data_IF_326163407262
#
_entry.id   IF_326163407262
#
_cell.length_a   1.000
_cell.length_b   1.000
_cell.length_c   1.000
_cell.angle_alpha   90.00
_cell.angle_beta   90.00
_cell.angle_gamma   90.00
#
_symmetry.space_group_name_H-M   'P 1'
#
loop_
_entity.id
_entity.type
_entity.pdbx_description
1 polymer ?
#
# COMPACT_ATOMS: atom_id res chain seq x y z
N UNK A 1 1.61 6.97 -25.47
CA UNK A 1 2.61 6.93 -24.04
C UNK A 1 3.04 5.19 -24.01
N UNK A 2 4.15 5.05 -23.81
CA UNK A 2 4.89 3.75 -23.71
C UNK A 2 4.24 3.27 -22.67
N UNK A 3 3.30 2.40 -22.58
CA UNK A 3 2.52 1.45 -21.08
C UNK A 3 3.60 0.94 -20.03
N UNK A 4 4.50 1.01 -20.53
CA UNK A 4 5.95 1.31 -19.04
C UNK A 4 6.17 2.04 -18.52
N UNK A 5 5.98 3.50 -19.33
CA UNK A 5 6.28 4.57 -18.82
C UNK A 5 4.81 5.18 -18.13
N UNK A 6 3.42 4.63 -18.40
CA UNK A 6 2.60 5.17 -17.74
C UNK A 6 2.54 4.28 -16.61
N UNK A 7 2.80 2.80 -16.59
CA UNK A 7 3.06 1.87 -15.01
C UNK A 7 3.97 2.67 -14.34
N UNK A 8 5.37 3.21 -14.71
CA UNK A 8 6.24 3.92 -13.78
C UNK A 8 5.34 5.36 -13.45
N UNK A 9 4.68 6.08 -13.41
CA UNK A 9 3.98 6.93 -13.50
C UNK A 9 3.08 6.64 -12.19
N UNK A 10 2.35 5.86 -12.74
CA UNK A 10 1.22 5.39 -11.32
C UNK A 10 1.66 5.05 -10.38
N UNK A 11 2.64 4.26 -10.49
CA UNK A 11 3.71 3.43 -9.09
C UNK A 11 4.27 4.61 -8.31
N UNK A 12 4.69 5.86 -9.02
CA UNK A 12 5.42 7.15 -8.54
C UNK A 12 4.73 8.01 -7.30
N UNK A 13 3.39 8.25 -8.58
CA UNK A 13 2.11 8.88 -7.84
C UNK A 13 1.35 8.03 -6.73
N UNK A 14 1.03 6.68 -6.66
CA UNK A 14 0.93 6.06 -5.51
C UNK A 14 1.65 5.86 -4.53
N UNK A 15 2.85 6.24 -4.48
CA UNK A 15 3.76 5.96 -3.50
C UNK A 15 3.80 7.44 -2.88
N UNK A 16 3.38 9.17 -3.59
CA UNK A 16 3.40 9.86 -3.29
C UNK A 16 2.04 10.39 -2.47
N UNK A 17 1.77 9.38 -2.66
CA UNK A 17 -0.73 9.45 -2.19
C UNK A 17 0.05 9.08 -0.93
N UNK A 18 0.25 7.76 -0.54
CA UNK A 18 0.28 6.88 0.50
C UNK A 18 1.54 7.56 1.44
N UNK A 19 2.23 7.91 1.01
CA UNK A 19 3.61 8.42 1.54
C UNK A 19 2.86 9.81 2.70
N UNK A 20 2.03 10.58 1.87
CA UNK A 20 1.58 11.56 2.60
C UNK A 20 0.13 11.35 3.55
N UNK A 21 -0.66 9.66 3.15
CA UNK A 21 -1.66 9.57 4.15
C UNK A 21 -1.30 8.85 5.14
N UNK A 22 -0.14 8.66 5.53
CA UNK A 22 0.21 8.25 7.10
C UNK A 22 -0.06 9.17 7.77
N UNK A 23 0.35 10.85 7.85
CA UNK A 23 -0.04 11.71 8.40
C UNK A 23 -1.45 11.84 8.67
N UNK A 24 -2.90 11.87 7.56
CA UNK A 24 -4.06 11.96 7.71
C UNK A 24 -4.63 10.64 8.54
N UNK A 25 -3.74 9.40 8.30
CA UNK A 25 -4.24 7.98 9.02
C UNK A 25 -4.27 8.71 10.58
N UNK A 26 -2.73 8.78 10.80
CA UNK A 26 -2.59 9.33 12.16
C UNK A 26 -3.60 10.21 12.82
N UNK A 27 -3.83 11.89 12.12
CA UNK A 27 -4.68 12.53 12.71
C UNK A 27 -5.92 12.13 12.47
N UNK A 28 -6.46 11.25 11.68
CA UNK A 28 -7.97 10.80 11.65
C UNK A 28 -8.47 9.30 12.96
N UNK A 29 -7.80 9.29 13.81
CA UNK A 29 -8.09 8.13 14.96
C UNK A 29 -8.94 8.62 16.46
N UNK A 30 -8.89 10.37 16.15
CA UNK A 30 -8.58 11.26 17.74
C UNK A 30 -10.22 11.02 18.15
N UNK A 31 -10.87 10.54 17.42
CA UNK A 31 -12.75 10.56 17.67
C UNK A 31 -12.96 8.81 17.38
N UNK A 32 -12.34 8.28 16.95
CA UNK A 32 -12.70 7.09 16.53
C UNK A 32 -11.82 5.95 16.30
N UNK A 33 -12.14 4.70 16.36
CA UNK A 33 -11.24 3.70 16.88
C UNK A 33 -10.03 3.02 14.96
N UNK A 34 -9.70 2.48 15.34
CA UNK A 34 -8.75 1.93 13.90
C UNK A 34 -9.31 1.13 12.75
N UNK A 35 -10.26 0.68 13.53
CA UNK A 35 -10.97 -0.38 12.68
C UNK A 35 -12.33 0.64 12.03
N UNK A 36 -12.74 1.33 12.44
CA UNK A 36 -13.66 2.05 12.28
C UNK A 36 -13.08 3.11 11.13
N UNK A 37 -12.25 3.87 11.59
CA UNK A 37 -11.44 4.35 10.79
C UNK A 37 -10.71 3.57 9.11
N UNK A 38 -11.05 2.39 9.08
CA UNK A 38 -10.30 1.77 8.11
C UNK A 38 -11.12 0.82 7.26
N UNK A 39 -12.85 0.64 8.02
CA UNK A 39 -13.91 0.33 7.97
C UNK A 39 -14.47 1.52 6.74
N UNK A 40 -14.07 2.56 7.56
CA UNK A 40 -14.97 4.20 6.89
C UNK A 40 -14.03 4.59 5.14
N UNK A 41 -12.63 4.79 5.34
CA UNK A 41 -12.02 5.00 4.22
C UNK A 41 -12.13 3.55 3.51
N UNK A 42 -12.30 2.75 3.44
CA UNK A 42 -12.07 1.46 2.45
C UNK A 42 -13.58 1.19 1.50
N UNK A 43 -14.81 1.55 2.54
CA UNK A 43 -16.23 1.81 2.09
C UNK A 43 -16.07 3.04 0.88
N UNK A 44 -15.74 4.41 1.39
CA UNK A 44 -15.49 5.57 0.31
C UNK A 44 -14.61 5.27 -0.37
N UNK A 45 -13.68 4.24 -0.64
CA UNK A 45 -12.60 4.15 -2.17
C UNK A 45 -13.42 3.55 -2.34
N UNK A 46 -14.16 2.15 -2.49
CA UNK A 46 -15.20 1.73 -2.93
C UNK A 46 -16.31 2.29 -4.33
N UNK A 47 -17.08 3.23 -2.90
CA UNK A 47 -17.99 4.63 -3.69
C UNK A 47 -17.38 5.26 -4.84
N UNK A 48 -15.85 5.56 -4.59
CA UNK A 48 -15.22 6.65 -5.46
C UNK A 48 -15.02 5.70 -6.97
N UNK A 49 -14.84 4.55 -6.99
CA UNK A 49 -14.87 3.97 -7.82
C UNK A 49 -15.85 3.08 -8.42
N UNK A 50 -16.95 2.90 -7.94
CA UNK A 50 -17.97 2.58 -8.35
C UNK A 50 -18.42 3.00 -9.73
N UNK A 51 -18.63 4.49 -10.02
CA UNK A 51 -19.10 4.61 -11.13
C UNK A 51 -18.33 4.36 -12.17
N UNK A 52 -17.27 4.14 -11.86
CA UNK A 52 -16.06 3.66 -13.53
C UNK A 52 -16.61 2.72 -13.67
N UNK A 53 -16.75 1.48 -12.44
CA UNK A 53 -16.98 0.02 -12.55
C UNK A 53 -18.01 0.08 -13.75
N UNK A 54 -19.07 0.58 -13.19
CA UNK A 54 -20.35 0.76 -14.08
C UNK A 54 -19.99 0.91 -15.32
N UNK A 55 -19.72 2.41 -15.31
CA UNK A 55 -19.36 2.65 -16.34
C UNK A 55 -18.36 2.03 -17.89
N UNK A 56 -17.22 1.61 -16.96
CA UNK A 56 -15.99 1.50 -18.16
C UNK A 56 -15.83 -0.50 -17.95
N UNK A 57 -15.85 -0.71 -17.04
CA UNK A 57 -16.18 -2.43 -17.02
C UNK A 57 -17.07 -3.49 -16.77
N UNK A 58 -18.04 -3.06 -16.21
CA UNK A 58 -19.75 -4.05 -16.14
C UNK A 58 -19.73 -4.52 -17.85
N UNK A 59 -19.83 -4.16 -18.92
CA UNK A 59 -20.07 -4.55 -19.96
C UNK A 59 -19.05 -5.54 -20.41
N UNK A 60 -18.00 -4.65 -20.70
CA UNK A 60 -16.54 -5.56 -20.91
C UNK A 60 -17.09 -7.23 -19.77
N UNK A 61 -17.03 -6.92 -18.87
CA UNK A 61 -17.03 -8.46 -17.77
C UNK A 61 -18.28 -8.81 -18.62
N UNK A 62 -19.39 -8.55 -18.49
CA UNK A 62 -20.64 -9.67 -19.17
C UNK A 62 -20.44 -10.17 -20.54
N UNK A 63 -20.17 -9.54 -21.28
CA UNK A 63 -19.45 -9.95 -22.88
C UNK A 63 -18.48 -10.86 -22.71
N UNK A 64 -17.65 -11.91 -21.60
CA UNK A 64 -16.52 -12.72 -21.59
C UNK A 64 -17.12 -13.78 -20.66
N UNK A 65 -16.67 -14.66 -20.93
CA UNK A 65 -16.78 -16.32 -20.14
C UNK A 65 -15.69 -15.86 -19.31
N UNK A 66 -15.93 -16.03 -18.15
CA UNK A 66 -14.95 -15.78 -17.11
C UNK A 66 -15.25 -17.05 -16.27
N UNK A 67 -14.18 -17.37 -15.25
CA UNK A 67 -14.48 -18.60 -13.91
C UNK A 67 -14.35 -17.22 -12.99
N UNK A 68 -15.37 -16.87 -13.11
CA UNK A 68 -16.16 -16.28 -11.76
C UNK A 68 -15.98 -17.04 -10.29
N UNK A 69 -16.38 -17.84 -9.80
CA UNK A 69 -15.59 -18.87 -8.60
C UNK A 69 -14.20 -18.67 -8.79
N UNK A 70 -13.68 -18.68 -9.14
CA UNK A 70 -11.73 -18.74 -9.45
C UNK A 70 -11.55 -17.17 -8.67
N UNK A 71 -12.35 -16.22 -9.54
CA UNK A 71 -11.84 -14.85 -9.25
C UNK A 71 -12.80 -14.38 -8.14
N UNK A 72 -13.55 -14.85 -7.86
CA UNK A 72 -14.31 -14.47 -6.55
C UNK A 72 -13.13 -14.90 -5.39
N UNK A 73 -12.53 -16.36 -5.03
CA UNK A 73 -11.98 -16.30 -4.25
C UNK A 73 -10.56 -15.43 -4.20
N UNK A 74 -10.16 -15.47 -5.10
CA UNK A 74 -8.86 -13.98 -5.33
C UNK A 74 -8.96 -12.87 -4.85
N UNK A 75 -10.17 -12.40 -4.90
CA UNK A 75 -11.01 -11.12 -4.20
C UNK A 75 -10.93 -10.93 -3.27
N UNK A 76 -12.11 -12.36 -2.65
CA UNK A 76 -12.27 -12.35 -1.03
C UNK A 76 -10.69 -12.55 -0.83
N UNK A 77 -9.85 -13.11 -1.44
CA UNK A 77 -8.18 -13.11 -0.55
C UNK A 77 -7.32 -11.82 -0.09
N UNK A 78 -7.20 -11.01 -1.69
CA UNK A 78 -7.15 -10.06 -1.68
C UNK A 78 -7.71 -8.77 -1.15
N UNK A 79 -8.73 -8.94 -0.68
CA UNK A 79 -10.02 -8.10 0.34
C UNK A 79 -9.81 -8.62 1.32
N UNK A 80 -9.30 -9.93 2.00
CA UNK A 80 -8.69 -10.01 3.05
C UNK A 80 -7.21 -9.46 3.62
N UNK A 81 -6.29 -9.64 2.77
CA UNK A 81 -5.07 -9.12 2.73
C UNK A 81 -5.22 -7.55 2.53
N UNK A 82 -6.06 -6.71 2.05
CA UNK A 82 -6.01 -5.40 2.39
C UNK A 82 -6.70 -4.48 3.54
N UNK A 83 -7.81 -5.47 3.64
CA UNK A 83 -8.36 -5.05 5.11
C UNK A 83 -7.51 -5.45 6.49
N UNK A 84 -7.38 -6.31 6.70
CA UNK A 84 -5.53 -7.02 7.97
C UNK A 84 -4.52 -5.85 7.56
N UNK A 85 -3.67 -5.78 6.58
CA UNK A 85 -3.01 -4.68 5.92
C UNK A 85 -3.15 -3.36 6.26
N UNK A 86 -4.36 -2.64 6.33
CA UNK A 86 -4.71 -1.44 6.53
C UNK A 86 -5.13 -1.47 7.79
N UNK A 87 -5.69 -2.12 8.38
CA UNK A 87 -6.20 -2.61 10.16
C UNK A 87 -5.08 -2.41 11.11
N UNK A 88 -3.91 -3.74 10.60
CA UNK A 88 -2.70 -3.52 11.11
C UNK A 88 -1.56 -2.14 10.79
N UNK A 89 -2.02 -1.38 10.04
CA UNK A 89 -1.03 -0.26 9.66
C UNK A 89 -2.11 0.55 10.70
N UNK A 90 -3.08 0.97 10.92
CA UNK A 90 -3.84 1.63 11.57
C UNK A 90 -3.50 1.59 13.05
N UNK A 91 -3.48 0.32 13.39
CA UNK A 91 -2.83 -0.24 14.47
C UNK A 91 -1.48 0.12 15.19
N UNK A 92 -0.83 -0.10 14.35
CA UNK A 92 0.50 0.39 14.50
C UNK A 92 0.46 1.67 14.88
N UNK A 93 0.06 2.67 14.34
CA UNK A 93 0.52 4.06 14.30
C UNK A 93 -0.32 4.91 15.98
N UNK A 94 -0.91 3.84 16.45
CA UNK A 94 -1.51 4.16 18.06
C UNK A 94 -0.09 3.49 18.89
N UNK A 95 1.06 2.50 18.51
CA UNK A 95 1.90 2.49 19.37
C UNK A 95 3.04 2.92 19.12
N UNK A 96 3.06 3.55 17.97
CA UNK A 96 4.36 4.06 17.53
C UNK A 96 4.73 5.25 16.35
N UNK A 97 5.33 6.30 16.04
CA UNK A 97 5.39 7.15 15.00
C UNK A 97 5.23 7.07 13.80
N UNK A 98 4.44 7.84 12.59
CA UNK A 98 4.39 7.80 11.62
C UNK A 98 5.35 7.63 10.68
N UNK A 99 6.38 8.11 10.84
CA UNK A 99 7.83 7.54 10.08
C UNK A 99 8.20 6.34 10.03
N UNK A 100 7.80 6.02 11.84
CA UNK A 100 7.99 4.27 11.60
C UNK A 100 6.79 2.90 11.21
N UNK A 101 5.71 4.06 11.33
CA UNK A 101 4.80 2.41 10.90
C UNK A 101 5.81 2.95 9.22
N UNK A 102 5.71 3.58 8.69
CA UNK A 102 5.75 4.04 7.23
C UNK A 102 7.04 3.50 6.83
N UNK A 103 8.11 3.20 7.84
CA UNK A 103 9.68 2.42 7.26
C UNK A 103 9.38 0.73 7.94
N UNK A 104 8.74 0.66 8.32
CA UNK A 104 8.71 -1.03 9.16
C UNK A 104 7.75 -1.25 7.83
N UNK A 105 6.30 -1.27 7.84
CA UNK A 105 5.47 -1.58 6.75
C UNK A 105 6.30 -1.64 5.32
N UNK A 106 7.25 -0.71 4.88
CA UNK A 106 8.21 -0.72 3.50
C UNK A 106 8.69 -1.84 3.70
N UNK A 107 8.88 -2.36 4.29
CA UNK A 107 9.96 -3.85 4.46
C UNK A 107 9.33 -4.94 3.94
N UNK A 108 7.89 -4.70 3.35
CA UNK A 108 7.64 -5.61 1.84
C UNK A 108 8.07 -5.71 0.83
N UNK A 109 8.94 -4.46 0.66
CA UNK A 109 9.83 -4.64 -0.26
C UNK A 109 10.93 -6.05 -0.56
N UNK A 110 11.22 -6.50 1.08
CA UNK A 110 12.06 -7.47 1.16
C UNK A 110 11.45 -8.71 0.85
N UNK A 111 10.23 -8.95 1.40
CA UNK A 111 9.23 -9.97 1.37
C UNK A 111 8.89 -10.51 -0.08
N UNK A 112 8.59 -9.31 -0.63
CA UNK A 112 7.76 -9.48 -2.07
C UNK A 112 8.65 -10.15 -3.21
N UNK A 113 9.89 -9.93 -3.35
CA UNK A 113 10.56 -10.99 -4.02
C UNK A 113 10.59 -12.98 -3.80
N UNK A 114 11.00 -12.69 -2.11
CA UNK A 114 10.55 -14.45 -1.27
C UNK A 114 9.26 -14.71 -2.08
N UNK A 115 8.32 -13.89 -1.15
CA UNK A 115 6.36 -14.54 -1.96
C UNK A 115 6.41 -14.77 -3.55
N UNK A 116 7.00 -13.85 -4.41
CA UNK A 116 7.19 -14.41 -5.35
C UNK A 116 7.88 -15.26 -6.30
N UNK A 117 9.07 -15.77 -5.46
CA UNK A 117 9.51 -16.82 -5.57
C UNK A 117 8.96 -18.02 -4.84
N UNK A 118 8.53 -18.53 -4.27
CA UNK A 118 7.99 -19.25 -3.16
C UNK A 118 6.20 -19.62 -4.32
N UNK A 119 5.82 -18.93 -4.64
CA UNK A 119 4.32 -18.78 -4.55
C UNK A 119 4.09 -19.39 -6.39
N UNK A 120 5.01 -18.19 -6.81
CA UNK A 120 5.22 -18.38 -8.35
C UNK A 120 6.32 -19.14 -9.29
N UNK A 121 7.46 -19.54 -8.45
CA UNK A 121 8.35 -19.75 -9.21
C UNK A 121 9.30 -18.46 -10.05
N UNK A 122 9.02 -17.48 -9.81
CA UNK A 122 9.58 -16.66 -10.87
C UNK A 122 10.81 -16.12 -10.41
N UNK A 123 11.95 -16.28 -11.25
CA UNK A 123 13.65 -15.95 -11.17
C UNK A 123 13.47 -13.75 -10.93
N UNK A 124 14.24 -13.79 -9.95
CA UNK A 124 14.37 -12.46 -9.11
C UNK A 124 15.67 -11.97 -9.92
N UNK A 125 16.04 -11.05 -10.79
CA UNK A 125 17.39 -10.76 -11.82
C UNK A 125 18.32 -9.84 -9.62
N UNK A 126 19.44 -10.09 -9.63
CA UNK A 126 20.28 -9.90 -8.50
C UNK A 126 20.12 -8.28 -8.08
N UNK A 127 19.99 -7.38 -9.12
CA UNK A 127 19.68 -6.26 -8.63
C UNK A 127 18.21 -5.76 -7.54
N UNK A 128 17.82 -6.60 -7.58
CA UNK A 128 16.28 -6.25 -7.29
C UNK A 128 16.51 -6.50 -5.38
N UNK A 129 17.35 -7.62 -5.56
CA UNK A 129 17.93 -8.19 -4.00
C UNK A 129 18.81 -6.74 -3.42
N UNK A 130 19.62 -6.35 -4.24
CA UNK A 130 19.89 -5.61 -3.63
C UNK A 130 19.58 -4.38 -3.69
N UNK A 131 18.18 -3.71 -4.13
CA UNK A 131 17.68 -2.59 -3.70
C UNK A 131 17.32 -3.06 -3.05
N UNK A 132 16.35 -4.03 -2.21
CA UNK A 132 15.68 -4.15 -1.43
C UNK A 132 16.41 -4.11 -0.11
N UNK A 133 18.05 -4.22 -0.21
CA UNK A 133 18.95 -4.22 1.03
C UNK A 133 18.95 -2.72 1.13
N UNK A 134 19.15 -1.64 -0.08
CA UNK A 134 19.21 -0.27 0.08
C UNK A 134 18.18 0.24 0.55
N UNK A 135 16.90 -0.03 0.26
CA UNK A 135 15.56 0.12 1.10
C UNK A 135 15.15 0.04 2.59
N UNK A 136 15.82 -1.38 2.82
CA UNK A 136 16.04 -1.76 4.13
C UNK A 136 16.87 -0.97 5.30
N UNK A 137 18.08 -0.74 4.23
CA UNK A 137 19.33 0.35 5.27
C UNK A 137 18.41 1.65 4.94
N UNK A 138 18.05 2.13 4.22
CA UNK A 138 17.40 3.61 4.19
C UNK A 138 16.20 3.87 5.12
N UNK A 139 15.63 2.65 5.37
CA UNK A 139 14.15 2.59 6.06
C UNK A 139 15.23 2.74 7.76
N UNK A 140 16.23 2.11 7.84
CA UNK A 140 16.59 2.29 9.22
C UNK A 140 17.53 3.00 9.26
N UNK A 141 18.08 4.00 8.70
CA UNK A 141 18.62 5.13 8.64
C UNK A 141 17.18 6.30 8.74
N UNK A 142 15.88 6.33 8.63
CA UNK A 142 14.89 6.92 8.75
C UNK A 142 14.57 6.91 10.09
N UNK A 143 14.79 5.32 11.15
CA UNK A 143 14.14 5.66 12.27
C UNK A 143 14.90 5.91 13.39
N UNK A 144 16.44 6.49 13.19
CA UNK A 144 17.30 6.82 13.94
C UNK A 144 17.94 5.63 15.15
N UNK A 145 18.44 4.86 14.93
CA UNK A 145 19.25 3.76 15.57
C UNK A 145 19.72 4.23 16.94
N UNK A 146 19.89 5.55 17.41
CA UNK A 146 20.76 5.78 18.25
C UNK A 146 19.69 5.53 19.93
N UNK A 147 18.35 4.95 19.48
CA UNK A 147 17.37 4.06 21.02
C UNK A 147 16.48 3.39 20.22
N UNK A 148 16.93 2.43 19.96
CA UNK A 148 16.34 1.07 19.10
C UNK A 148 16.01 0.03 20.10
N UNK A 149 14.96 1.34 20.85
CA UNK A 149 13.22 0.09 21.68
C UNK A 149 12.65 -0.13 20.53
N UNK A 150 12.43 -1.25 20.48
CA UNK A 150 11.34 -2.26 19.35
C UNK A 150 9.75 -1.47 20.13
N UNK A 151 8.68 -0.32 19.55
CA UNK A 151 8.07 0.00 20.45
C UNK A 151 7.17 -1.33 20.11
N UNK A 152 5.63 -1.76 20.54
CA UNK A 152 4.43 -2.64 19.90
C UNK A 152 4.23 -2.06 18.47
N UNK A 153 3.97 -1.15 17.90
CA UNK A 153 3.71 -0.18 16.74
C UNK A 153 4.61 -0.84 16.02
N UNK A 154 5.81 -0.63 16.09
CA UNK A 154 6.75 -1.32 14.69
C UNK A 154 6.70 -2.69 14.93
N UNK A 155 6.71 -3.52 15.62
CA UNK A 155 6.34 -4.83 15.45
C UNK A 155 5.07 -5.42 14.25
N UNK A 156 3.74 -4.57 14.82
CA UNK A 156 2.51 -4.66 14.36
C UNK A 156 2.88 -4.27 13.00
N UNK A 157 3.57 -2.73 12.82
CA UNK A 157 3.87 -2.46 10.71
C UNK A 157 4.71 -3.59 10.36
N UNK A 158 5.79 -4.16 11.11
CA UNK A 158 6.62 -5.45 10.57
C UNK A 158 5.54 -6.59 10.16
N UNK A 159 4.86 -6.51 10.90
CA UNK A 159 4.16 -8.42 10.18
C UNK A 159 2.84 -7.53 9.64
N UNK A 160 2.31 -5.94 9.28
CA UNK A 160 1.68 -5.69 8.52
C UNK A 160 2.34 -5.91 6.56
N UNK A 161 3.77 -5.64 7.05
CA UNK A 161 4.48 -5.79 6.00
C UNK A 161 4.38 -7.10 4.87
N UNK A 162 3.89 -8.53 5.65
CA UNK A 162 3.99 -9.78 5.05
C UNK A 162 2.43 -9.73 4.49
N UNK A 163 1.36 -9.21 5.26
CA UNK A 163 0.25 -8.41 3.81
C UNK A 163 0.23 -7.82 2.96
N UNK A 164 0.57 -6.87 2.97
CA UNK A 164 1.00 -6.01 1.64
C UNK A 164 2.26 -6.45 0.71
N UNK A 165 3.15 -7.67 1.30
CA UNK A 165 3.95 -8.32 0.65
C UNK A 165 2.91 -9.45 -0.54
N UNK A 166 2.34 -10.09 0.26
CA UNK A 166 1.05 -10.99 -0.27
C UNK A 166 0.21 -10.14 -1.51
N UNK A 167 -0.43 -9.50 -0.85
CA UNK A 167 -0.93 -8.28 -1.51
C UNK A 167 -0.65 -7.99 -3.01
N UNK A 168 0.41 -7.64 -2.97
CA UNK A 168 1.24 -6.85 -4.55
C UNK A 168 1.09 -8.11 -5.23
N UNK A 169 1.69 -9.53 -4.48
CA UNK A 169 2.00 -10.58 -5.47
C UNK A 169 0.58 -11.19 -5.95
N UNK A 170 0.15 -11.25 -5.47
CA UNK A 170 -1.75 -11.83 -5.70
C UNK A 170 -2.79 -11.16 -6.36
N UNK A 171 -2.40 -9.61 -6.34
CA UNK A 171 -2.62 -8.17 -7.76
C UNK A 171 -2.37 -8.86 -9.10
N UNK A 172 -0.87 -8.90 -9.17
CA UNK A 172 -0.13 -9.08 -9.76
C UNK A 172 -0.70 -10.67 -10.98
N UNK A 173 -0.91 -11.41 -10.23
CA UNK A 173 -1.67 -13.12 -10.45
C UNK A 173 -3.18 -13.28 -10.63
N UNK A 174 -3.78 -12.03 -9.89
CA UNK A 174 -5.44 -11.73 -10.73
C UNK A 174 -5.36 -11.60 -12.22
N UNK A 175 -4.58 -10.09 -12.11
CA UNK A 175 -4.56 -9.14 -13.27
C UNK A 175 -4.00 -10.43 -14.69
N UNK A 176 -3.41 -11.08 -14.80
CA UNK A 176 -3.10 -12.57 -15.53
C UNK A 176 -4.47 -13.05 -16.17
N UNK A 177 -5.68 -13.26 -15.58
CA UNK A 177 -6.75 -13.62 -16.03
C UNK A 177 -7.89 -13.09 -15.77
N UNK A 178 -8.06 -12.25 -15.03
CA UNK A 178 -8.79 -10.88 -14.98
C UNK A 178 -8.30 -9.72 -14.64
N UNK A 179 -8.20 -8.84 -16.59
CA UNK A 179 -7.81 -7.28 -16.26
C UNK A 179 -8.45 -6.63 -16.02
N UNK A 180 -9.28 -6.04 -14.99
CA UNK A 180 -10.05 -5.20 -15.03
C UNK A 180 -9.52 -4.44 -13.56
N UNK A 181 -8.42 -3.78 -13.92
CA UNK A 181 -7.86 -2.54 -12.37
C UNK A 181 -8.92 -2.35 -11.83
N UNK A 182 -10.15 -1.37 -12.70
CA UNK A 182 -11.03 -0.61 -12.00
C UNK A 182 -11.96 -1.28 -10.88
N UNK A 183 -12.47 -2.14 -11.33
CA UNK A 183 -13.03 -3.70 -10.62
C UNK A 183 -12.40 -4.23 -9.32
N UNK A 184 -11.06 -4.58 -9.75
CA UNK A 184 -10.31 -5.16 -8.75
C UNK A 184 -10.17 -4.16 -7.64
N UNK A 185 -9.74 -2.98 -7.76
CA UNK A 185 -9.73 -1.57 -7.13
C UNK A 185 -11.03 -1.62 -6.01
N UNK A 186 -12.24 -1.70 -7.14
CA UNK A 186 -13.36 -1.14 -6.25
C UNK A 186 -13.87 -2.36 -5.68
N UNK A 187 -13.95 -3.67 -5.91
CA UNK A 187 -14.14 -4.92 -5.10
C UNK A 187 -13.30 -5.49 -3.84
N UNK A 188 -11.95 -4.61 -3.85
CA UNK A 188 -10.79 -5.14 -2.82
C UNK A 188 -11.23 -4.06 -1.64
N UNK A 189 -11.84 -2.94 -1.98
CA UNK A 189 -12.22 -1.95 -0.83
C UNK A 189 -13.40 -2.12 -0.25
N UNK A 190 -14.22 -2.68 -1.16
CA UNK A 190 -15.54 -3.24 -0.65
C UNK A 190 -15.64 -4.17 0.45
N UNK A 191 -14.76 -5.47 0.20
CA UNK A 191 -14.12 -6.58 1.03
C UNK A 191 -13.91 -5.97 1.81
N UNK A 192 -13.14 -5.14 1.98
CA UNK A 192 -12.00 -4.69 3.31
C UNK A 192 -12.42 -4.32 3.86
N UNK A 193 -13.55 -3.21 3.38
CA UNK A 193 -14.81 -2.77 4.43
C UNK A 193 -15.49 -2.98 5.08
N UNK A 194 -15.87 -4.31 4.79
CA UNK A 194 -16.86 -5.88 5.27
C UNK A 194 -15.87 -6.05 6.28
N UNK A 195 -15.16 -6.43 5.94
CA UNK A 195 -14.03 -7.70 7.27
C UNK A 195 -13.45 -6.88 7.95
N UNK A 196 -13.79 -5.17 7.76
CA UNK A 196 -12.97 -4.56 8.87
C UNK A 196 -14.05 -3.52 9.98
N UNK A 197 -15.28 -3.77 9.48
CA UNK A 197 -16.52 -2.80 9.89
C UNK A 197 -16.86 -3.73 10.99
N UNK A 198 -17.12 -5.53 10.47
CA UNK A 198 -17.47 -6.62 11.42
C UNK A 198 -17.45 -6.47 12.78
N UNK A 199 -15.60 -6.79 13.12
CA UNK A 199 -14.79 -6.28 13.95
C UNK A 199 -14.80 -5.05 14.81
N UNK A 200 -15.09 -4.09 13.93
CA UNK A 200 -15.23 -2.37 14.73
C UNK A 200 -16.36 -2.67 15.43
N UNK A 201 -17.53 -2.75 15.19
CA UNK A 201 -18.85 -2.79 15.20
C UNK A 201 -18.89 -3.79 16.52
N UNK A 202 -18.34 -4.53 16.82
CA UNK A 202 -18.21 -5.63 18.17
C UNK A 202 -16.79 -4.69 18.86
N UNK A 203 -16.13 -4.26 18.75
CA UNK A 203 -14.51 -4.13 19.77
C UNK A 203 -14.62 -2.96 19.64
N UNK A 204 -14.96 -2.12 18.88
CA UNK A 204 -14.87 -0.10 19.09
C UNK A 204 -16.30 0.41 18.95
N UNK A 205 -16.69 1.54 19.57
CA UNK A 205 -17.73 2.97 19.77
C UNK A 205 -17.92 2.94 18.23
N UNK A 206 -18.56 2.89 17.57
CA UNK A 206 -19.11 3.10 16.50
C UNK A 206 -20.25 4.30 16.24
N UNK A 207 -19.86 5.10 16.79
CA UNK A 207 -21.12 6.81 16.28
C UNK A 207 -20.45 7.46 15.38
N UNK A 208 -21.75 7.75 14.37
CA UNK A 208 -21.43 8.24 13.03
C UNK A 208 -21.07 10.06 13.36
N UNK A 209 -21.19 10.34 14.38
CA UNK A 209 -21.18 11.86 15.20
C UNK A 209 -19.76 11.93 14.76
N UNK A 210 -19.33 10.97 15.38
CA UNK A 210 -17.46 10.76 15.72
C UNK A 210 -16.67 10.78 14.35
N UNK A 211 -17.09 9.78 13.59
CA UNK A 211 -16.86 9.63 12.31
C UNK A 211 -17.21 10.93 11.45
N UNK A 212 -17.70 11.86 11.48
CA UNK A 212 -18.32 13.08 10.88
C UNK A 212 -17.40 14.03 11.38
N UNK A 213 -16.89 14.02 12.50
CA UNK A 213 -15.60 14.93 12.85
C UNK A 213 -14.43 14.69 12.44
N UNK A 214 -14.03 13.38 12.03
CA UNK A 214 -12.73 12.96 11.02
C UNK A 214 -13.39 13.42 9.38
N UNK A 215 -13.76 13.28 8.98
CA UNK A 215 -14.12 13.86 7.62
C UNK A 215 -13.12 14.08 6.63
N UNK A 216 -12.58 14.85 7.38
CA UNK A 216 -11.17 15.56 6.32
C UNK A 216 -10.51 14.47 6.30
N UNK A 217 -9.73 13.80 6.83
CA UNK A 217 -9.13 12.66 7.04
C UNK A 217 -9.52 11.11 6.13
N UNK A 218 -10.90 11.05 6.58
CA UNK A 218 -11.56 10.05 5.74
C UNK A 218 -11.69 10.16 4.36
N UNK A 219 -11.87 11.66 4.37
CA UNK A 219 -12.16 12.24 2.69
C UNK A 219 -10.57 12.03 1.80
N UNK A 220 -9.95 12.19 2.76
CA UNK A 220 -8.30 12.02 2.17
C UNK A 220 -8.10 11.17 1.36
N UNK A 221 -8.12 10.08 2.90
CA UNK A 221 -7.42 8.55 2.48
C UNK A 221 -8.56 7.85 2.22
N UNK A 222 -9.60 7.96 1.90
CA UNK A 222 -10.56 7.22 1.23
C UNK A 222 -10.82 7.28 -0.32
N UNK A 223 -10.51 8.87 -0.67
CA UNK A 223 -10.85 9.15 -2.01
C UNK A 223 -9.59 8.53 -2.78
N UNK A 224 -8.29 9.27 -2.40
CA UNK A 224 -7.19 9.22 -2.44
C UNK A 224 -6.51 8.15 -2.58
N UNK A 225 -6.48 8.04 -0.89
CA UNK A 225 -5.21 6.47 -0.72
C UNK A 225 -6.10 5.23 -1.52
N UNK A 226 -7.48 5.29 -0.85
CA UNK A 226 -8.10 4.38 -0.99
C UNK A 226 -8.76 3.47 -2.28
N UNK A 227 -9.23 5.09 -2.44
CA UNK A 227 -9.91 5.07 -4.02
C UNK A 227 -8.74 5.18 -5.38
N UNK A 228 -8.18 6.14 -5.76
CA UNK A 228 -7.41 6.17 -6.62
C UNK A 228 -5.87 6.12 -6.59
N UNK A 229 -4.73 5.58 -5.38
CA UNK A 229 -3.96 5.19 -5.11
C UNK A 229 -3.95 3.83 -5.34
N UNK A 230 -4.76 2.50 -5.04
CA UNK A 230 -4.92 1.11 -4.97
C UNK A 230 -5.15 1.17 -6.41
N UNK A 231 -6.09 1.96 -7.46
CA UNK A 231 -6.39 2.10 -8.75
C UNK A 231 -5.20 1.73 -9.42
N UNK A 232 -4.39 3.00 -9.32
CA UNK A 232 -2.92 3.35 -9.85
C UNK A 232 -1.90 2.06 -9.56
N UNK A 233 -1.89 1.43 -8.29
CA UNK A 233 -0.88 0.61 -7.91
C UNK A 233 -1.70 -0.45 -8.78
N UNK A 234 -3.05 -0.72 -8.79
CA UNK A 234 -3.39 -2.07 -10.06
C UNK A 234 -2.76 -1.69 -11.27
N UNK A 235 -2.93 -0.60 -11.79
CA UNK A 235 -2.76 -0.12 -13.11
C UNK A 235 -0.90 -0.16 -13.40
N UNK A 236 -0.38 -0.09 -12.26
CA UNK A 236 1.20 0.22 -12.29
C UNK A 236 1.78 -1.59 -12.63
N UNK A 237 1.05 -2.45 -11.61
CA UNK A 237 1.38 -3.67 -11.73
C UNK A 237 0.76 -4.11 -13.08
N UNK A 238 -0.02 -4.03 -13.88
CA UNK A 238 -0.62 -4.94 -15.65
C UNK A 238 0.99 -4.87 -16.58
N UNK A 239 2.38 -4.06 -16.17
CA UNK A 239 2.88 -3.69 -17.12
C UNK A 239 4.45 -4.10 -16.07
N UNK A 240 4.06 -4.15 -14.95
CA UNK A 240 5.37 -4.44 -14.04
C UNK A 240 5.39 -5.34 -13.22
N UNK A 241 6.11 -5.88 -13.04
CA UNK A 241 6.62 -7.10 -12.44
C UNK A 241 6.40 -7.19 -10.53
N UNK A 242 5.96 -7.78 -9.65
CA UNK A 242 5.54 -7.40 -8.44
C UNK A 242 7.30 -6.55 -7.85
N UNK A 243 7.87 -7.47 -7.68
CA UNK A 243 9.27 -7.22 -6.78
C UNK A 243 9.50 -5.35 -7.49
N UNK A 244 10.01 -5.16 -8.74
CA UNK A 244 10.43 -3.86 -9.29
C UNK A 244 8.97 -3.12 -8.72
N UNK A 245 7.80 -3.00 -8.90
CA UNK A 245 6.27 -2.25 -8.13
C UNK A 245 6.88 -2.29 -6.55
N UNK A 246 7.60 -2.74 -5.76
CA UNK A 246 7.71 -3.59 -4.41
C UNK A 246 8.19 -1.89 -4.62
N UNK A 247 9.98 -2.15 -4.64
CA UNK A 247 11.05 -1.31 -4.51
C UNK A 247 10.05 0.28 -4.64
N UNK A 248 9.52 0.85 -5.68
CA UNK A 248 9.15 2.04 -6.21
C UNK A 248 7.80 2.47 -5.29
N UNK A 249 7.41 1.55 -4.81
CA UNK A 249 6.16 1.83 -3.64
C UNK A 249 7.23 2.32 -2.12
N UNK A 250 8.47 1.76 -2.09
CA UNK A 250 9.15 1.85 -0.93
C UNK A 250 9.54 3.32 -0.48
N UNK A 251 9.29 4.26 -1.84
CA UNK A 251 9.37 5.97 -1.91
C UNK A 251 8.42 6.46 -0.76
N UNK A 252 7.20 5.63 -0.59
CA UNK A 252 6.18 6.00 0.44
C UNK A 252 6.71 6.04 1.76
N UNK A 253 8.05 5.26 2.42
CA UNK A 253 8.33 5.54 3.35
C UNK A 253 9.19 7.15 3.77
N UNK A 254 9.82 7.27 2.55
CA UNK A 254 10.95 8.20 2.41
C UNK A 254 10.16 9.70 2.39
N UNK A 255 9.04 9.55 1.74
CA UNK A 255 7.63 10.64 1.40
C UNK A 255 7.28 10.63 2.88
N UNK A 256 6.80 9.65 3.64
CA UNK A 256 6.12 9.89 4.95
C UNK A 256 6.87 10.65 6.20
N UNK A 257 8.43 10.37 5.99
CA UNK A 257 8.93 11.04 6.87
C UNK A 257 9.14 12.89 6.21
N UNK A 258 9.05 12.92 4.72
CA UNK A 258 9.35 14.32 4.80
C UNK A 258 7.86 14.88 5.22
N UNK A 259 6.50 14.38 4.81
CA UNK A 259 5.23 14.69 5.41
C UNK A 259 5.19 14.73 6.82
N UNK A 260 5.61 14.25 7.72
CA UNK A 260 6.35 13.95 9.29
C UNK A 260 6.86 15.41 9.43
N UNK A 261 7.85 15.70 8.83
CA UNK A 261 8.69 16.84 9.29
C UNK A 261 8.30 18.45 8.47
N UNK A 262 7.57 18.00 7.70
CA UNK A 262 6.29 19.55 7.20
C UNK A 262 4.93 20.02 7.90
N UNK A 263 4.66 18.80 7.96
CA UNK A 263 3.20 18.91 8.25
C UNK A 263 2.97 18.36 10.23
N UNK A 264 3.54 18.01 10.77
CA UNK A 264 3.81 17.31 12.08
C UNK A 264 4.80 18.30 12.86
N UNK A 265 5.76 18.71 11.85
CA UNK A 265 6.85 19.21 12.25
C UNK A 265 8.07 18.87 13.23
N UNK A 266 8.19 17.37 12.74
CA UNK A 266 9.12 16.48 12.53
C UNK A 266 10.71 16.66 12.62
N UNK A 267 11.17 16.57 13.21
CA UNK A 267 13.10 16.93 13.06
C UNK A 267 13.40 15.95 12.17
N UNK A 268 14.00 16.34 11.03
CA UNK A 268 14.54 15.55 9.70
C UNK A 268 16.34 15.61 10.12
N UNK A 269 16.45 14.69 10.73
CA UNK A 269 18.00 15.26 10.78
C UNK A 269 18.94 14.52 9.68
N UNK A 270 19.90 14.97 9.63
CA UNK A 270 21.72 14.29 8.14
C UNK A 270 21.30 12.93 8.24
N UNK A 271 21.05 11.97 8.80
CA UNK A 271 21.12 10.72 9.04
C UNK A 271 19.57 10.19 7.99
N UNK A 272 18.46 10.82 8.62
CA UNK A 272 17.46 10.47 7.40
C UNK A 272 17.50 11.25 6.37
N UNK A 273 17.95 12.28 5.95
CA UNK A 273 17.81 12.49 4.28
C UNK A 273 18.99 11.85 4.06
N UNK A 274 20.14 11.22 4.73
CA UNK A 274 20.84 10.36 3.73
C UNK A 274 20.41 8.64 3.53
N UNK A 275 19.05 8.47 4.39
CA UNK A 275 18.11 7.09 4.59
C UNK A 275 17.09 7.42 3.22
N UNK A 276 16.77 8.65 3.28
CA UNK A 276 15.81 8.95 1.76
C UNK A 276 16.86 8.90 0.48
N UNK A 277 17.61 9.36 0.50
CA UNK A 277 18.65 9.55 -0.73
C UNK A 277 18.73 8.09 -1.15
N UNK A 278 19.10 7.32 -0.30
CA UNK A 278 19.61 5.74 -0.10
C UNK A 278 18.22 4.57 -1.16
N UNK A 279 17.27 5.39 -0.41
CA UNK A 279 15.56 4.64 -0.94
C UNK A 279 15.70 5.39 -2.23
N UNK A 280 15.65 6.45 -2.85
CA UNK A 280 15.50 7.15 -4.20
C UNK A 280 16.66 6.05 -5.09
N UNK A 281 17.99 6.23 -4.49
CA UNK A 281 18.74 5.52 -5.32
C UNK A 281 18.37 4.05 -5.72
N UNK A 282 18.34 3.35 -4.53
CA UNK A 282 17.42 1.88 -4.66
C UNK A 282 16.58 1.93 -6.07
N UNK A 283 15.60 2.82 -5.80
CA UNK A 283 14.42 2.63 -6.84
C UNK A 283 14.72 2.96 -8.00
N UNK A 284 15.79 3.67 -8.10
CA UNK A 284 16.57 4.12 -9.87
C UNK A 284 17.57 2.99 -10.02
N UNK A 285 17.90 2.35 -9.03
CA UNK A 285 18.79 1.10 -9.04
C UNK A 285 18.49 -0.04 -9.91
N UNK A 286 16.77 -0.42 -8.92
CA UNK A 286 15.95 -1.41 -9.94
C UNK A 286 15.48 -1.31 -11.05
N UNK A 287 15.18 -0.04 -11.59
CA UNK A 287 14.55 0.08 -12.87
C UNK A 287 15.84 0.30 -13.71
N UNK A 288 16.61 0.42 -13.51
CA UNK A 288 17.63 0.83 -14.52
C UNK A 288 18.47 -0.46 -14.74
N UNK A 289 18.62 -1.42 -13.97
CA UNK A 289 19.76 -2.41 -14.10
C UNK A 289 19.48 -3.56 -15.12
N UNK A 290 18.35 -4.04 -14.43
CA UNK A 290 17.55 -4.91 -15.35
C UNK A 290 17.32 -4.86 -16.89
N UNK A 291 17.94 -3.65 -17.80
CA UNK A 291 17.74 -3.22 -18.61
C UNK A 291 18.81 -3.34 -19.33
N UNK A 292 19.86 -2.52 -19.27
CA UNK A 292 20.91 -3.12 -19.28
C UNK A 292 21.73 -4.57 -19.88
N UNK A 293 20.99 -5.86 -19.23
CA UNK A 293 21.93 -7.16 -19.86
C UNK A 293 20.54 -8.09 -20.31
N UNK A 294 19.43 -6.97 -21.28
CA UNK A 294 18.98 -7.92 -22.00
C UNK A 294 19.33 -7.23 -23.78
N UNK A 295 20.46 -6.37 -23.69
CA UNK A 295 21.25 -6.04 -24.82
C UNK A 295 22.28 -6.68 -25.05
#
# INVERSE_FOLDING_TARGET
MNKKFFSLTCALVTSFIWGTAFVAQDMGMDHIGPLTFTSARLILGFLTLLPFVILIDLKKIKNNNYDFKKIFFYLLFIGFLIAYGNALQQYALLYTDVANTAVFTVLYVVFVPFVSYFFFSKKIHWSIWLSALMCLLGGLFLTELDNVTVRLGDSIALFNALFWSFHIVFISRLLKFFNFPITIAALQCLIGSVLTFLPASIFEEVVFSNILLEYKEILYVGVLSSGFAFLLQIFSQQNLSPAPVAIIFSLEGAIAAIAGWVILNQFLTEIKVFGILLIIFAVIFSQIVPFYKKN
#
